data_IF_484054287963
#
_entry.id   IF_484054287963
#
_cell.length_a   1.000
_cell.length_b   1.000
_cell.length_c   1.000
_cell.angle_alpha   90.00
_cell.angle_beta   90.00
_cell.angle_gamma   90.00
#
_symmetry.space_group_name_H-M   'P 1'
#
loop_
_entity.id
_entity.type
_entity.pdbx_description
1 polymer ?
#
# COMPACT_ATOMS: atom_id res chain seq x y z
N UNK A 1 -53.73 2.52 6.08
CA UNK A 1 -52.48 1.88 6.34
C UNK A 1 -52.17 0.42 5.09
N UNK A 2 -53.15 0.33 4.07
CA UNK A 2 -52.46 -0.72 2.85
C UNK A 2 -51.93 0.11 1.86
N UNK A 3 -51.24 0.91 2.13
CA UNK A 3 -50.26 1.79 1.08
C UNK A 3 -49.15 1.91 1.78
N UNK A 4 -48.62 1.45 2.64
CA UNK A 4 -47.32 1.31 2.92
C UNK A 4 -46.75 0.20 2.57
N UNK A 5 -47.28 -0.63 2.70
CA UNK A 5 -46.84 -2.10 2.16
C UNK A 5 -46.47 -2.63 0.80
N UNK A 6 -47.69 -1.71 0.22
CA UNK A 6 -47.30 -1.67 -1.39
C UNK A 6 -45.86 -0.69 -1.60
N UNK A 7 -45.47 0.03 -0.67
CA UNK A 7 -44.37 0.86 -1.10
C UNK A 7 -43.25 0.17 -0.49
N UNK A 8 -43.15 -0.80 0.67
CA UNK A 8 -42.31 -1.48 0.79
C UNK A 8 -42.09 -3.02 -0.15
N UNK A 9 -43.19 -3.73 -0.41
CA UNK A 9 -42.53 -4.69 -1.82
C UNK A 9 -42.18 -4.45 -2.84
N UNK A 10 -42.27 -3.33 -3.58
CA UNK A 10 -41.80 -2.23 -4.96
C UNK A 10 -40.19 -2.04 -4.34
N UNK A 11 -39.88 -1.74 -3.16
CA UNK A 11 -38.29 -1.11 -2.43
C UNK A 11 -37.56 -2.83 -2.58
N UNK A 12 -38.59 -3.56 -2.14
CA UNK A 12 -37.46 -4.87 -2.04
C UNK A 12 -37.38 -5.44 -3.56
N UNK A 13 -38.33 -5.11 -4.20
CA UNK A 13 -38.52 -6.40 -5.89
C UNK A 13 -37.09 -5.37 -6.50
N UNK A 14 -36.79 -4.11 -6.51
CA UNK A 14 -35.62 -3.15 -6.80
C UNK A 14 -34.48 -3.61 -6.03
N UNK A 15 -34.07 -4.08 -4.88
CA UNK A 15 -33.10 -4.36 -4.01
C UNK A 15 -32.89 -5.66 -4.81
N UNK A 16 -33.91 -7.23 -4.97
CA UNK A 16 -33.29 -8.24 -5.06
C UNK A 16 -33.25 -7.91 -6.81
N UNK A 17 -33.43 -7.29 -7.51
CA UNK A 17 -33.15 -7.07 -9.21
C UNK A 17 -31.26 -6.58 -9.34
N UNK A 18 -31.39 -5.52 -7.97
CA UNK A 18 -29.89 -4.87 -8.36
C UNK A 18 -28.83 -5.65 -7.07
N UNK A 19 -29.39 -6.66 -6.49
CA UNK A 19 -28.28 -7.36 -5.62
C UNK A 19 -26.89 -7.83 -6.23
N UNK A 20 -26.99 -8.47 -7.73
CA UNK A 20 -25.71 -8.92 -8.30
C UNK A 20 -24.63 -7.82 -8.37
N UNK A 21 -25.10 -6.44 -9.02
CA UNK A 21 -23.94 -5.41 -9.03
C UNK A 21 -23.93 -4.94 -8.13
N UNK A 22 -24.78 -4.71 -6.77
CA UNK A 22 -24.19 -3.98 -5.31
C UNK A 22 -23.30 -5.03 -4.92
N UNK A 23 -23.08 -6.76 -4.94
CA UNK A 23 -22.26 -7.33 -4.61
C UNK A 23 -20.91 -7.26 -5.63
N UNK A 24 -20.91 -6.83 -6.58
CA UNK A 24 -19.48 -6.80 -7.43
C UNK A 24 -19.26 -5.58 -6.78
N UNK A 25 -19.67 -4.27 -6.70
CA UNK A 25 -19.37 -2.88 -6.12
C UNK A 25 -18.72 -3.04 -4.49
N UNK A 26 -19.52 -3.62 -3.72
CA UNK A 26 -19.32 -3.90 -2.57
C UNK A 26 -17.37 -4.64 -2.06
N UNK A 27 -17.33 -6.22 -3.58
CA UNK A 27 -16.43 -6.74 -4.09
C UNK A 27 -15.38 -5.63 -4.34
N UNK A 28 -15.20 -4.88 -5.47
CA UNK A 28 -14.52 -4.12 -5.87
C UNK A 28 -13.67 -3.51 -5.01
N UNK A 29 -14.84 -2.62 -3.96
CA UNK A 29 -14.40 -1.21 -2.83
C UNK A 29 -13.48 -2.04 -2.02
N UNK A 30 -14.25 -3.26 -1.41
CA UNK A 30 -13.27 -4.30 -0.60
C UNK A 30 -12.11 -4.77 -0.75
N UNK A 31 -11.86 -5.03 -2.10
CA UNK A 31 -10.62 -5.43 -2.79
C UNK A 31 -9.57 -4.09 -2.54
N UNK A 32 -10.09 -2.96 -3.25
CA UNK A 32 -9.34 -1.82 -3.31
C UNK A 32 -8.82 -1.01 -1.85
N UNK A 33 -9.39 -1.48 -0.69
CA UNK A 33 -9.57 -0.66 0.39
C UNK A 33 -8.55 -1.92 0.69
N UNK A 34 -8.43 -3.25 0.48
CA UNK A 34 -7.53 -3.72 1.14
C UNK A 34 -6.29 -3.60 0.47
N UNK A 35 -6.31 -3.48 -0.66
CA UNK A 35 -4.94 -3.26 -1.69
C UNK A 35 -4.43 -1.65 -1.55
N UNK A 36 -5.46 -0.74 -0.58
CA UNK A 36 -4.42 0.68 -0.67
C UNK A 36 -3.90 0.58 1.12
N UNK A 37 -4.85 -0.24 1.96
CA UNK A 37 -4.22 -0.51 3.03
C UNK A 37 -2.79 -1.41 3.08
N UNK A 38 -2.47 -2.32 1.71
CA UNK A 38 -0.91 -2.85 1.61
C UNK A 38 -0.03 -2.15 1.29
N UNK A 39 -0.57 -1.22 0.65
CA UNK A 39 0.29 -0.09 -0.49
C UNK A 39 0.63 0.81 0.47
N UNK A 40 -0.01 1.29 1.84
CA UNK A 40 0.26 2.09 3.09
C UNK A 40 1.57 1.19 3.66
N UNK A 41 1.20 -0.17 3.84
CA UNK A 41 2.34 -0.76 4.88
C UNK A 41 3.46 -0.83 4.15
N UNK A 42 3.72 -0.93 2.74
CA UNK A 42 4.63 -1.40 2.08
C UNK A 42 6.06 0.06 1.67
N UNK A 43 4.83 1.38 1.50
CA UNK A 43 5.42 2.58 1.26
C UNK A 43 6.04 2.91 2.42
N UNK A 44 6.24 2.70 3.40
CA UNK A 44 6.76 3.55 4.51
C UNK A 44 8.65 3.41 4.40
N UNK A 45 9.32 4.72 4.28
CA UNK A 45 10.35 4.81 4.10
C UNK A 45 11.33 3.65 5.30
N UNK A 46 11.81 2.94 4.60
CA UNK A 46 12.73 2.08 6.13
C UNK A 46 13.70 2.98 6.56
N UNK A 47 14.06 4.29 6.14
CA UNK A 47 15.36 5.32 6.98
C UNK A 47 14.60 6.64 6.89
N UNK A 48 14.74 7.09 7.38
CA UNK A 48 13.86 8.84 7.35
C UNK A 48 15.33 9.15 8.33
N UNK A 49 15.25 10.59 7.41
CA UNK A 49 16.28 11.69 7.76
C UNK A 49 15.60 12.61 8.62
N UNK A 50 16.48 13.54 9.82
CA UNK A 50 15.76 13.93 10.87
C UNK A 50 16.24 15.28 9.95
N UNK A 51 15.49 16.64 10.63
CA UNK A 51 15.70 17.77 9.77
C UNK A 51 17.10 18.15 10.74
N UNK A 52 18.03 18.81 9.80
CA UNK A 52 19.26 19.47 10.26
C UNK A 52 19.11 20.55 11.62
N UNK A 53 19.61 20.13 12.76
CA UNK A 53 19.96 21.03 14.14
C UNK A 53 21.19 21.98 13.91
N UNK A 54 20.91 23.22 14.01
CA UNK A 54 22.20 24.16 14.74
C UNK A 54 22.33 23.54 15.95
N UNK A 55 23.76 23.36 16.40
CA UNK A 55 24.41 23.54 17.93
C UNK A 55 24.17 24.82 18.41
N UNK A 56 24.37 26.01 17.88
CA UNK A 56 24.71 26.81 19.07
C UNK A 56 23.98 27.02 20.08
N UNK A 57 22.58 26.61 20.63
CA UNK A 57 22.04 26.56 21.65
C UNK A 57 22.55 25.62 22.07
N UNK A 58 23.56 24.62 22.44
CA UNK A 58 23.51 23.29 22.93
C UNK A 58 25.77 23.91 23.42
N UNK A 59 25.82 24.66 23.03
CA UNK A 59 27.12 25.11 23.24
C UNK A 59 28.59 24.47 22.03
N UNK A 60 27.75 24.24 20.89
CA UNK A 60 28.54 24.01 19.41
C UNK A 60 28.37 24.83 18.68
N UNK A 61 29.07 26.23 18.59
CA UNK A 61 28.43 27.31 17.94
C UNK A 61 28.94 26.83 16.20
N UNK A 62 28.49 27.22 15.31
CA UNK A 62 28.53 26.72 13.87
C UNK A 62 29.05 25.57 13.78
N UNK A 63 28.13 24.49 13.69
CA UNK A 63 27.95 23.60 13.65
C UNK A 63 26.41 23.50 13.85
N UNK A 64 26.39 22.29 12.67
CA UNK A 64 25.39 21.24 12.34
C UNK A 64 25.24 19.91 12.14
N UNK A 65 24.27 19.25 12.81
CA UNK A 65 24.05 17.83 13.28
C UNK A 65 22.30 17.53 12.73
N UNK A 66 22.67 16.81 12.08
CA UNK A 66 20.91 15.38 10.99
C UNK A 66 21.94 13.98 11.75
N UNK A 67 20.36 13.23 11.62
CA UNK A 67 20.46 12.16 12.12
C UNK A 67 19.77 11.06 10.68
N UNK A 68 20.24 10.46 10.04
CA UNK A 68 19.63 9.02 9.93
C UNK A 68 18.75 8.14 10.01
N UNK A 69 17.88 7.51 10.64
CA UNK A 69 17.52 6.33 11.67
C UNK A 69 16.65 5.30 10.65
N UNK A 70 16.73 4.07 10.81
CA UNK A 70 15.69 2.76 10.28
C UNK A 70 14.42 3.54 11.04
N UNK A 71 13.39 3.65 10.69
CA UNK A 71 12.13 3.73 10.98
C UNK A 71 11.54 2.62 11.66
N UNK A 72 12.14 0.81 10.98
CA UNK A 72 11.73 -0.18 11.80
C UNK A 72 13.01 -0.94 12.17
N UNK A 73 13.19 -1.60 12.62
CA UNK A 73 13.78 -3.23 13.04
C UNK A 73 13.27 -4.32 13.32
N UNK A 74 13.16 -4.97 12.51
CA UNK A 74 13.08 -6.79 12.78
C UNK A 74 14.26 -7.25 13.55
N UNK A 75 13.55 -8.46 13.92
CA UNK A 75 14.49 -9.48 14.77
C UNK A 75 15.24 -10.07 14.02
N UNK A 76 15.62 -10.36 12.66
CA UNK A 76 16.41 -10.48 11.77
C UNK A 76 17.97 -9.69 11.52
N UNK A 77 17.57 -8.50 11.79
CA UNK A 77 18.41 -7.26 11.71
C UNK A 77 19.75 -7.85 12.70
N UNK A 78 20.08 -8.46 12.53
CA UNK A 78 21.38 -8.84 13.38
C UNK A 78 23.28 -8.35 12.86
N UNK A 79 24.12 -7.98 13.32
CA UNK A 79 25.29 -8.16 12.45
C UNK A 79 25.82 -7.00 11.58
N UNK A 80 26.25 -7.92 10.72
CA UNK A 80 26.18 -6.72 9.33
C UNK A 80 24.99 -6.64 8.30
N UNK A 81 23.71 -6.75 8.89
CA UNK A 81 22.69 -6.54 8.47
C UNK A 81 21.96 -5.70 9.54
N UNK A 82 22.28 -5.30 10.70
CA UNK A 82 21.91 -4.39 11.62
C UNK A 82 21.27 -3.08 11.37
N UNK A 83 20.69 -2.60 11.66
CA UNK A 83 19.98 -1.31 11.16
C UNK A 83 21.30 0.05 11.19
N UNK A 84 21.37 0.83 10.47
CA UNK A 84 21.96 1.95 10.98
C UNK A 84 21.37 3.13 10.98
N UNK A 85 21.92 3.46 12.02
CA UNK A 85 21.75 5.20 12.85
C UNK A 85 22.96 6.04 12.11
N UNK A 86 22.93 6.82 11.34
CA UNK A 86 23.72 7.70 10.74
C UNK A 86 23.89 9.39 10.89
N UNK A 87 24.86 9.50 11.99
CA UNK A 87 24.78 11.20 12.13
C UNK A 87 25.53 11.60 11.53
N UNK A 88 24.90 12.66 10.28
CA UNK A 88 25.96 13.30 9.80
C UNK A 88 26.00 15.08 10.45
N UNK A 89 27.27 15.37 10.57
CA UNK A 89 27.79 16.48 10.97
C UNK A 89 28.67 17.08 10.20
N UNK A 90 28.22 18.84 10.01
CA UNK A 90 28.65 19.64 9.47
C UNK A 90 29.45 20.81 10.36
N UNK A 91 30.62 21.41 9.99
CA UNK A 91 30.95 22.33 10.43
C UNK A 91 30.54 23.74 9.27
N UNK A 92 30.20 24.67 9.86
CA UNK A 92 29.77 26.33 8.87
C UNK A 92 30.74 27.19 8.74
N UNK A 93 32.00 26.63 9.86
CA UNK A 93 33.43 27.51 9.56
C UNK A 93 34.58 26.62 9.35
N UNK A 94 36.13 26.74 9.11
CA UNK A 94 36.85 25.68 9.35
C UNK A 94 37.06 25.59 10.83
N UNK A 95 36.76 26.67 11.58
CA UNK A 95 37.51 26.65 13.31
C UNK A 95 36.22 25.91 14.13
N UNK A 96 35.35 25.53 13.70
CA UNK A 96 34.30 25.25 14.19
C UNK A 96 34.52 23.38 14.07
N UNK A 97 35.90 22.82 13.36
CA UNK A 97 35.99 21.37 13.07
C UNK A 97 36.99 21.00 14.37
N UNK A 98 36.33 20.60 15.75
CA UNK A 98 36.34 20.24 16.79
C UNK A 98 35.61 19.07 17.04
N UNK A 99 36.21 17.82 17.93
CA UNK A 99 35.71 16.39 18.28
C UNK A 99 34.38 16.94 18.98
N UNK A 100 33.30 16.28 19.08
CA UNK A 100 32.06 16.44 19.88
C UNK A 100 31.36 14.23 20.33
N UNK A 101 31.24 14.79 21.31
CA UNK A 101 30.95 13.56 21.88
C UNK A 101 29.65 13.42 22.24
N UNK A 102 28.75 12.90 21.08
CA UNK A 102 27.53 12.10 21.04
C UNK A 102 27.24 10.78 21.85
N UNK A 103 25.85 10.70 22.75
CA UNK A 103 25.77 9.59 23.43
C UNK A 103 23.86 9.37 22.91
N UNK A 104 24.05 8.48 23.00
CA UNK A 104 22.92 8.21 22.40
C UNK A 104 22.22 6.83 23.88
N UNK A 105 21.28 7.65 24.36
CA UNK A 105 21.13 6.30 26.09
C UNK A 105 20.10 5.64 24.70
N UNK A 106 20.31 4.31 25.49
CA UNK A 106 18.45 3.46 25.45
C UNK A 106 17.85 3.54 26.04
N UNK A 107 16.46 3.88 26.05
CA UNK A 107 15.21 4.22 27.24
C UNK A 107 15.10 2.67 28.08
N UNK A 108 15.27 1.63 27.06
CA UNK A 108 15.56 0.24 27.24
C UNK A 108 15.91 -0.50 27.55
N UNK A 109 16.35 -2.17 26.90
CA UNK A 109 16.82 -3.22 26.72
C UNK A 109 15.85 -3.74 25.29
N UNK A 110 15.17 -3.28 24.63
CA UNK A 110 14.81 -4.11 23.38
C UNK A 110 15.01 -4.07 22.40
N UNK A 111 16.07 -2.84 22.58
CA UNK A 111 17.32 -2.52 21.29
C UNK A 111 18.98 -2.98 21.99
N UNK A 112 19.72 -2.69 20.67
CA UNK A 112 20.77 -2.46 21.47
C UNK A 112 21.82 -1.72 19.91
N UNK A 113 22.96 -1.34 20.28
CA UNK A 113 23.88 -0.79 19.53
C UNK A 113 25.14 -1.90 19.73
N UNK A 114 25.72 -2.10 18.32
CA UNK A 114 26.13 -3.56 18.64
C UNK A 114 27.54 -2.73 17.31
N UNK A 115 28.80 -3.72 16.83
CA UNK A 115 29.38 -3.88 16.11
C UNK A 115 29.53 -4.64 14.75
N UNK A 116 30.13 -4.48 14.07
CA UNK A 116 29.94 -5.71 12.49
C UNK A 116 29.81 -6.90 13.25
N UNK A 117 30.43 -7.26 14.20
CA UNK A 117 30.48 -8.90 14.51
C UNK A 117 29.18 -9.30 15.04
N UNK A 118 28.04 -8.14 15.46
CA UNK A 118 27.10 -8.45 16.07
C UNK A 118 27.74 -8.28 17.63
N UNK A 119 28.25 -7.70 18.20
CA UNK A 119 28.77 -7.87 19.65
C UNK A 119 28.27 -6.43 20.30
N UNK A 120 27.88 -6.30 21.44
CA UNK A 120 27.46 -4.86 22.16
C UNK A 120 28.37 -3.82 21.91
N UNK A 121 28.38 -2.36 21.96
CA UNK A 121 29.04 -1.61 21.94
C UNK A 121 27.99 -0.76 22.74
N UNK A 122 28.83 0.53 23.24
CA UNK A 122 28.06 1.57 23.61
C UNK A 122 27.61 2.69 22.82
N UNK A 123 26.26 2.76 23.12
CA UNK A 123 25.92 4.18 22.61
C UNK A 123 26.62 5.60 22.42
N UNK A 124 27.83 5.54 22.11
CA UNK A 124 29.15 6.97 22.35
C UNK A 124 29.23 6.86 20.76
N UNK A 125 29.53 8.05 20.54
CA UNK A 125 29.71 8.43 18.89
C UNK A 125 30.80 9.43 19.49
N UNK A 126 32.31 9.46 19.12
CA UNK A 126 33.13 10.72 18.99
C UNK A 126 32.77 11.45 17.37
N UNK A 127 32.47 12.64 17.14
CA UNK A 127 32.05 13.21 15.70
C UNK A 127 32.69 14.78 15.78
N UNK A 128 33.43 14.26 14.64
CA UNK A 128 34.53 15.33 13.96
C UNK A 128 33.40 16.12 12.70
N UNK A 129 32.94 17.17 13.01
CA UNK A 129 32.20 17.62 12.23
C UNK A 129 33.22 18.21 11.00
N UNK A 130 32.69 18.00 9.47
CA UNK A 130 33.56 17.96 8.08
C UNK A 130 33.33 19.37 7.74
N UNK A 131 34.23 20.09 6.94
CA UNK A 131 33.92 21.46 6.40
C UNK A 131 34.82 20.73 4.77
N UNK A 132 34.01 21.26 4.02
CA UNK A 132 32.67 22.31 3.84
C UNK A 132 31.45 21.19 4.22
N UNK A 133 31.76 19.94 3.92
CA UNK A 133 30.89 18.89 3.38
C UNK A 133 30.40 18.31 4.86
N UNK A 134 29.25 17.78 5.00
CA UNK A 134 28.86 17.10 6.23
C UNK A 134 29.76 15.53 5.99
N UNK A 135 30.03 15.01 7.44
CA UNK A 135 30.69 13.51 7.46
C UNK A 135 29.81 12.46 8.22
N UNK A 136 29.17 11.86 7.77
CA UNK A 136 28.86 10.56 8.41
C UNK A 136 29.47 9.77 8.96
N UNK A 137 28.81 9.69 10.73
CA UNK A 137 29.03 8.62 11.72
C UNK A 137 27.98 7.48 11.55
N UNK A 138 28.58 6.58 11.77
CA UNK A 138 27.79 5.22 11.58
C UNK A 138 27.86 4.68 13.18
N UNK A 139 26.13 4.33 13.72
CA UNK A 139 26.27 3.39 14.44
C UNK A 139 25.24 2.60 14.09
N UNK A 140 25.76 1.04 14.59
CA UNK A 140 24.63 -0.12 14.25
C UNK A 140 23.68 -0.23 15.12
N UNK A 141 22.16 -0.64 15.17
CA UNK A 141 21.38 -0.90 16.01
C UNK A 141 20.31 -2.12 15.56
N UNK A 142 20.32 -3.25 16.60
CA UNK A 142 19.63 -4.27 16.62
C UNK A 142 18.44 -4.49 17.51
N UNK A 143 17.84 -5.05 16.91
CA UNK A 143 16.72 -5.71 18.37
C UNK A 143 17.28 -6.54 19.28
N UNK A 144 17.60 -6.56 20.32
CA UNK A 144 18.29 -6.95 21.37
C UNK A 144 17.71 -8.46 21.73
N UNK A 145 16.20 -9.01 21.46
CA UNK A 145 15.67 -9.76 21.85
C UNK A 145 15.36 -10.52 23.19
N UNK A 146 14.56 -9.25 23.73
CA UNK A 146 14.44 -9.48 24.98
C UNK A 146 13.21 -9.60 25.41
N UNK A 147 12.61 -9.94 26.68
CA UNK A 147 11.23 -9.75 26.91
C UNK A 147 10.71 -8.62 26.64
N UNK A 148 11.44 -7.36 26.59
CA UNK A 148 10.68 -5.95 25.94
C UNK A 148 10.47 -6.52 24.52
N UNK A 149 10.23 -7.26 24.11
CA UNK A 149 9.84 -7.06 23.04
C UNK A 149 8.37 -6.57 21.96
N UNK A 150 8.29 -6.83 20.94
CA UNK A 150 7.00 -6.18 20.22
C UNK A 150 5.80 -7.44 20.98
N UNK A 151 4.66 -7.28 21.52
CA UNK A 151 4.11 -8.25 21.03
C UNK A 151 3.31 -8.99 19.81
N UNK A 152 2.73 -10.00 19.92
CA UNK A 152 2.28 -10.60 18.71
C UNK A 152 1.35 -9.86 17.94
N UNK A 153 0.44 -8.74 17.94
CA UNK A 153 -0.14 -7.58 17.54
C UNK A 153 0.65 -6.14 17.45
N UNK A 154 1.21 -5.64 18.58
CA UNK A 154 1.54 -4.88 18.83
C UNK A 154 3.09 -4.51 18.71
N UNK A 155 3.05 -2.63 18.01
CA UNK A 155 4.85 -2.89 17.75
C UNK A 155 5.28 -2.28 18.79
N UNK A 156 6.42 -2.64 19.32
CA UNK A 156 6.76 -1.61 20.62
C UNK A 156 7.44 -0.52 19.87
N UNK A 157 7.83 0.43 20.48
CA UNK A 157 8.47 2.09 20.12
C UNK A 157 9.57 2.43 20.87
N UNK A 158 10.64 2.49 20.63
CA UNK A 158 11.99 3.20 21.20
C UNK A 158 12.03 4.29 20.65
N UNK A 159 12.42 5.43 21.65
CA UNK A 159 12.18 6.96 21.21
C UNK A 159 13.77 7.30 21.61
N UNK A 160 15.07 7.40 20.98
CA UNK A 160 16.35 7.46 21.46
C UNK A 160 16.45 9.47 21.25
N UNK A 161 16.95 9.88 22.01
CA UNK A 161 17.08 11.47 22.15
C UNK A 161 18.44 11.50 22.83
N UNK A 162 19.28 12.34 21.48
CA UNK A 162 20.94 11.95 21.28
C UNK A 162 21.10 13.22 22.64
N UNK A 163 22.64 12.93 23.19
CA UNK A 163 22.24 13.70 23.99
C UNK A 163 24.01 13.96 23.32
N UNK A 164 24.44 15.86 23.85
CA UNK A 164 25.85 15.83 23.79
C UNK A 164 26.15 16.11 25.03
N UNK A 165 27.77 15.40 24.93
CA UNK A 165 28.76 15.28 26.19
C UNK A 165 29.55 16.82 26.49
N UNK A 166 29.50 17.58 27.32
CA UNK A 166 30.38 18.84 27.12
C UNK A 166 31.35 18.41 28.39
N UNK A 167 32.47 18.20 28.67
CA UNK A 167 33.02 17.48 30.14
C UNK A 167 32.18 16.57 30.37
N UNK A 168 31.78 16.55 32.05
CA UNK A 168 30.94 16.02 32.67
C UNK A 168 29.29 16.19 32.36
N UNK A 169 28.64 17.22 31.43
CA UNK A 169 27.54 17.17 31.90
C UNK A 169 26.86 16.69 30.45
N UNK A 170 25.71 16.28 30.62
CA UNK A 170 25.19 15.79 29.09
C UNK A 170 23.88 16.71 28.75
N UNK A 171 24.01 17.46 28.30
CA UNK A 171 22.72 17.98 27.57
C UNK A 171 21.77 17.37 26.54
N UNK A 172 20.26 17.44 26.55
CA UNK A 172 19.86 16.35 25.77
C UNK A 172 19.42 17.13 24.37
N UNK A 173 19.82 17.01 23.64
CA UNK A 173 19.14 16.96 21.90
C UNK A 173 17.89 16.61 21.60
N UNK A 174 16.41 17.24 22.01
CA UNK A 174 15.39 16.46 21.87
C UNK A 174 15.03 16.92 20.04
N UNK A 175 15.63 17.91 19.86
CA UNK A 175 15.10 18.14 18.10
C UNK A 175 15.76 16.88 17.37
N UNK A 176 16.95 16.23 18.00
CA UNK A 176 17.36 15.16 17.02
C UNK A 176 16.36 13.77 17.54
N UNK A 177 15.74 14.15 18.34
CA UNK A 177 14.67 12.60 19.03
C UNK A 177 14.35 11.88 18.10
N UNK A 178 14.01 10.44 17.79
CA UNK A 178 13.77 9.59 17.05
C UNK A 178 13.14 8.43 17.54
N UNK A 179 12.18 7.69 16.30
CA UNK A 179 11.62 6.61 16.83
C UNK A 179 12.08 5.40 16.16
N UNK A 180 12.31 4.37 16.83
CA UNK A 180 12.42 3.04 16.07
C UNK A 180 11.67 2.33 16.38
N UNK A 181 10.54 1.79 15.52
CA UNK A 181 9.42 0.88 15.32
C UNK A 181 9.64 -0.51 15.88
N UNK A 182 9.71 -1.39 16.62
CA UNK A 182 10.04 -2.65 16.24
C UNK A 182 8.91 -3.61 15.93
N UNK A 183 9.44 -4.43 14.95
CA UNK A 183 8.65 -4.96 14.15
C UNK A 183 8.39 -6.54 15.17
N UNK A 184 7.41 -6.64 15.10
CA UNK A 184 6.50 -8.08 15.88
C UNK A 184 7.33 -8.88 15.10
N UNK A 185 7.12 -10.24 15.04
CA UNK A 185 7.24 -11.92 14.22
C UNK A 185 6.50 -11.67 13.04
N UNK A 186 5.18 -11.56 13.20
CA UNK A 186 4.19 -11.60 13.09
C UNK A 186 4.08 -10.43 12.11
N UNK A 187 4.19 -9.30 12.11
CA UNK A 187 4.09 -8.02 11.32
C UNK A 187 4.92 -7.98 10.20
N UNK A 188 6.51 -8.90 10.48
CA UNK A 188 7.57 -9.39 9.30
C UNK A 188 6.97 -10.11 8.40
N UNK A 189 6.44 -11.23 8.73
CA UNK A 189 5.75 -12.61 8.21
C UNK A 189 4.87 -12.15 7.24
N UNK A 190 3.97 -11.10 7.86
CA UNK A 190 2.38 -10.43 7.22
C UNK A 190 3.11 -9.54 5.98
N UNK A 191 4.15 -9.07 6.21
CA UNK A 191 4.81 -8.18 5.15
C UNK A 191 5.49 -9.07 4.25
N UNK A 192 5.93 -9.85 4.25
CA UNK A 192 6.86 -10.96 3.14
C UNK A 192 5.39 -11.42 2.37
N UNK A 193 4.45 -12.16 3.36
CA UNK A 193 3.41 -12.45 3.16
C UNK A 193 2.62 -11.49 2.23
N UNK A 194 2.36 -10.24 2.57
CA UNK A 194 1.83 -8.86 1.67
C UNK A 194 2.68 -8.78 0.55
N UNK A 195 3.93 -8.84 0.33
CA UNK A 195 4.55 -8.47 -0.64
C UNK A 195 4.75 -9.75 -2.01
N UNK A 196 4.73 -10.88 -1.46
CA UNK A 196 4.60 -12.40 -1.96
C UNK A 196 2.98 -12.01 -2.70
N UNK A 197 1.95 -11.91 -2.06
CA UNK A 197 0.74 -11.51 -2.17
C UNK A 197 0.42 -10.60 -3.75
N UNK A 198 1.31 -9.53 -3.38
CA UNK A 198 1.20 -7.98 -3.85
C UNK A 198 2.00 -8.52 -5.40
N UNK A 199 3.04 -8.91 -5.76
CA UNK A 199 3.76 -9.07 -6.42
C UNK A 199 3.09 -10.46 -7.08
N UNK A 200 2.78 -11.31 -6.87
CA UNK A 200 2.07 -12.48 -7.65
C UNK A 200 0.66 -12.75 -7.55
N UNK A 201 -0.40 -12.11 -6.75
CA UNK A 201 -1.41 -12.00 -6.56
C UNK A 201 -2.04 -10.71 -7.62
N UNK A 202 -1.61 -9.81 -7.22
CA UNK A 202 -2.50 -8.32 -8.03
C UNK A 202 -2.28 -8.82 -9.55
N UNK A 203 -1.36 -9.14 -10.29
CA UNK A 203 -1.55 -8.99 -11.55
C UNK A 203 -1.89 -10.65 -12.19
N UNK A 204 -2.44 -11.39 -11.23
CA UNK A 204 -3.33 -12.28 -11.33
C UNK A 204 -4.62 -12.32 -11.46
N UNK A 205 -5.03 -11.77 -10.14
CA UNK A 205 -6.12 -10.86 -10.17
C UNK A 205 -6.86 -10.26 -10.97
N UNK A 206 -5.78 -8.97 -11.47
CA UNK A 206 -6.07 -8.09 -12.86
C UNK A 206 -6.91 -9.44 -13.90
N UNK A 207 -5.54 -9.61 -14.12
CA UNK A 207 -5.97 -10.62 -15.42
C UNK A 207 -7.45 -11.54 -15.38
N UNK A 208 -7.79 -12.00 -14.32
CA UNK A 208 -9.20 -12.56 -14.28
C UNK A 208 -10.16 -11.48 -14.05
N UNK A 209 -10.14 -10.07 -13.69
CA UNK A 209 -11.29 -8.70 -13.85
C UNK A 209 -11.13 -8.81 -15.15
N UNK A 210 -10.25 -9.08 -16.37
CA UNK A 210 -10.15 -8.17 -17.29
C UNK A 210 -10.81 -9.40 -18.00
N UNK A 211 -10.50 -10.57 -18.21
CA UNK A 211 -10.94 -11.77 -18.72
C UNK A 211 -12.35 -12.09 -18.52
N UNK A 212 -12.82 -11.66 -17.24
CA UNK A 212 -14.34 -11.16 -16.74
C UNK A 212 -15.29 -10.43 -17.39
N UNK A 213 -14.55 -9.27 -17.89
CA UNK A 213 -15.09 -8.32 -18.25
C UNK A 213 -14.73 -8.19 -19.79
N UNK A 214 -14.30 -8.87 -20.53
CA UNK A 214 -14.44 -9.31 -21.74
C UNK A 214 -15.54 -10.23 -21.72
N UNK A 215 -15.66 -11.72 -21.66
CA UNK A 215 -16.28 -12.10 -21.65
C UNK A 215 -18.02 -11.99 -20.84
N UNK A 216 -18.01 -11.31 -19.94
CA UNK A 216 -19.18 -10.00 -20.16
C UNK A 216 -19.66 -9.48 -20.92
N UNK A 217 -18.78 -8.88 -21.84
CA UNK A 217 -18.96 -7.44 -22.86
C UNK A 217 -19.24 -8.33 -23.64
N UNK A 218 -18.74 -9.37 -24.19
CA UNK A 218 -19.11 -10.41 -25.23
C UNK A 218 -20.30 -10.68 -25.54
N UNK A 219 -20.77 -11.36 -24.34
CA UNK A 219 -22.31 -11.75 -23.66
C UNK A 219 -23.33 -10.60 -24.07
N UNK A 220 -23.18 -9.48 -23.88
CA UNK A 220 -23.92 -8.45 -23.85
C UNK A 220 -23.86 -8.16 -24.94
N UNK A 221 -22.92 -7.91 -25.88
CA UNK A 221 -22.90 -7.51 -27.40
C UNK A 221 -24.00 -8.91 -28.10
N UNK A 222 -23.79 -10.19 -27.65
CA UNK A 222 -24.42 -11.17 -28.49
C UNK A 222 -25.64 -11.21 -28.18
N UNK A 223 -25.93 -10.94 -26.85
CA UNK A 223 -27.79 -10.34 -26.63
C UNK A 223 -28.05 -9.77 -26.95
N UNK A 224 -27.68 -8.68 -27.50
CA UNK A 224 -28.15 -7.13 -28.29
C UNK A 224 -28.34 -8.16 -29.39
N UNK A 225 -27.32 -8.18 -30.20
CA UNK A 225 -27.49 -8.95 -31.63
C UNK A 225 -28.09 -9.68 -31.66
N UNK A 226 -28.90 -10.42 -30.80
CA UNK A 226 -29.53 -11.72 -30.73
C UNK A 226 -31.15 -10.79 -30.66
N UNK A 227 -31.22 -9.93 -29.79
CA UNK A 227 -32.53 -9.42 -29.72
C UNK A 227 -32.85 -8.26 -31.08
N UNK A 228 -32.10 -8.22 -31.67
CA UNK A 228 -32.15 -7.43 -33.00
C UNK A 228 -32.52 -8.14 -34.28
N UNK A 229 -31.77 -9.48 -33.83
CA UNK A 229 -32.57 -10.15 -34.84
C UNK A 229 -33.63 -11.05 -34.57
N UNK A 230 -34.19 -11.13 -33.51
CA UNK A 230 -35.80 -11.24 -33.04
C UNK A 230 -36.33 -10.57 -33.32
N UNK A 231 -36.21 -9.48 -33.53
CA UNK A 231 -37.38 -8.30 -33.53
C UNK A 231 -37.32 -8.22 -35.10
N UNK A 232 -36.26 -8.43 -36.14
CA UNK A 232 -36.31 -8.08 -37.39
C UNK A 232 -37.03 -9.29 -37.94
N UNK A 233 -36.98 -10.76 -37.41
CA UNK A 233 -37.73 -11.52 -38.14
C UNK A 233 -39.41 -11.36 -37.46
N UNK A 234 -39.30 -11.12 -35.96
CA UNK A 234 -40.84 -10.79 -36.03
C UNK A 234 -41.51 -9.66 -36.77
N UNK A 235 -41.10 -8.05 -37.01
CA UNK A 235 -41.39 -7.66 -37.97
C UNK A 235 -41.71 -8.10 -39.75
N UNK A 236 -40.94 -8.75 -40.17
CA UNK A 236 -41.38 -9.81 -41.23
C UNK A 236 -42.18 -10.59 -41.16
N UNK A 237 -42.42 -11.32 -40.25
CA UNK A 237 -43.54 -12.62 -39.64
C UNK A 237 -45.44 -11.47 -39.67
N UNK A 238 -44.77 -10.46 -39.04
CA UNK A 238 -46.24 -9.58 -39.16
C UNK A 238 -46.52 -8.92 -40.44
N UNK A 239 -45.76 -8.75 -41.45
CA UNK A 239 -46.05 -7.86 -42.82
C UNK A 239 -46.30 -8.97 -43.90
N UNK A 240 -45.72 -10.63 -43.23
CA UNK A 240 -45.70 -11.61 -44.06
C UNK A 240 -47.67 -11.63 -43.98
N UNK A 241 -47.90 -11.99 -42.90
CA UNK A 241 -49.31 -12.19 -42.36
C UNK A 241 -50.34 -11.44 -43.09
N UNK A 242 -49.76 -9.73 -43.00
CA UNK A 242 -50.55 -8.52 -43.81
C UNK A 242 -50.94 -9.40 -44.88
N UNK A 243 -49.82 -9.64 -46.02
CA UNK A 243 -49.99 -9.47 -47.41
C UNK A 243 -50.62 -10.85 -47.61
N UNK A 244 -50.24 -11.80 -46.83
CA UNK A 244 -51.50 -12.81 -47.06
C UNK A 244 -52.74 -12.95 -47.22
N UNK A 245 -53.27 -11.70 -46.11
CA UNK A 245 -54.42 -11.01 -46.37
C UNK A 245 -55.02 -10.33 -46.64
N UNK A 246 -54.54 -9.90 -47.60
CA UNK A 246 -54.27 -8.78 -49.05
C UNK A 246 -54.40 -9.94 -50.22
N UNK A 247 -54.04 -10.77 -50.44
CA UNK A 247 -54.01 -12.00 -51.55
C UNK A 247 -53.21 -11.40 -52.20
N UNK A 248 -52.18 -10.85 -51.91
CA UNK A 248 -50.51 -10.36 -52.94
C UNK A 248 -49.86 -11.41 -52.59
N UNK A 249 -50.07 -12.92 -53.68
CA UNK A 249 -49.42 -13.79 -53.61
C UNK A 249 -47.86 -13.75 -54.06
N UNK A 250 -47.70 -12.58 -55.35
CA UNK A 250 -46.26 -12.43 -56.02
C UNK A 250 -45.29 -11.27 -54.98
N UNK A 251 -45.66 -10.78 -53.94
CA UNK A 251 -45.05 -10.06 -53.28
C UNK A 251 -44.65 -10.97 -52.08
N UNK A 252 -45.67 -11.87 -51.61
CA UNK A 252 -45.48 -12.39 -50.10
C UNK A 252 -44.48 -13.76 -50.73
N UNK A 253 -44.47 -14.28 -52.02
CA UNK A 253 -43.22 -15.10 -52.56
C UNK A 253 -41.75 -14.63 -52.46
N UNK A 254 -41.39 -13.42 -52.78
CA UNK A 254 -40.35 -12.90 -52.41
C UNK A 254 -39.76 -12.51 -51.48
N UNK A 255 -40.63 -12.80 -50.46
CA UNK A 255 -40.38 -12.51 -49.14
C UNK A 255 -40.07 -13.17 -48.11
N UNK A 256 -40.75 -14.48 -48.28
CA UNK A 256 -40.30 -15.84 -48.34
C UNK A 256 -38.56 -16.26 -48.33
N UNK A 257 -38.36 -16.27 -49.77
CA UNK A 257 -37.29 -16.13 -50.18
C UNK A 257 -36.05 -15.27 -49.04
N UNK A 258 -36.44 -14.10 -48.77
CA UNK A 258 -35.72 -13.55 -48.20
C UNK A 258 -35.68 -13.85 -46.35
N UNK A 259 -36.54 -14.94 -46.50
CA UNK A 259 -36.66 -14.94 -44.97
C UNK A 259 -35.45 -15.97 -44.88
N UNK A 260 -35.48 -17.06 -45.82
CA UNK A 260 -34.91 -18.38 -46.10
C UNK A 260 -33.66 -17.98 -46.36
N UNK A 261 -33.28 -17.34 -46.36
CA UNK A 261 -31.44 -16.21 -46.67
C UNK A 261 -31.29 -15.82 -45.41
N UNK A 262 -31.78 -15.84 -44.24
CA UNK A 262 -31.45 -15.30 -43.28
C UNK A 262 -31.54 -16.09 -41.92
N UNK A 263 -32.09 -17.04 -42.54
CA UNK A 263 -32.32 -18.36 -41.42
C UNK A 263 -32.46 -19.55 -41.92
N UNK A 264 -31.51 -20.41 -42.77
CA UNK A 264 -31.18 -21.30 -43.31
C UNK A 264 -31.36 -22.43 -42.93
N UNK A 265 -32.15 -22.58 -41.59
CA UNK A 265 -32.52 -23.83 -40.54
C UNK A 265 -33.98 -23.77 -40.03
N UNK A 266 -34.80 -22.82 -40.88
CA UNK A 266 -36.33 -22.71 -40.55
C UNK A 266 -36.46 -23.65 -42.06
N UNK A 267 -37.06 -25.45 -41.50
CA UNK A 267 -37.63 -26.11 -42.22
C UNK A 267 -39.20 -26.29 -41.10
#
# INVERSE_FOLDING_TARGET
>A
MKTIRAKTDRLFKNIRAHRRPLLIILLVCGVALSLSGFLALVSSPARRAGDALRMDAYGAPDVELSVTYPTRLGVEHRGADAGIITVWARALSPDAVAPLDLVLPLPDRSVAFVDLDGRHVPGRLQVIPGYPDALPYDLRVTHANTQYQAGPLFSHRVQIAPLLRRGNEPVPLPELAFVIRLESRWATATREFAISVATLGIPVLGMILVITLVVWLWRHLNRRQALRRERQLSGLYVELREQIRLQRWSEARARIDRLLMLEPGYR
#
